data_IF_672386696525
#
_entry.id   IF_672386696525
#
_cell.length_a   1.000
_cell.length_b   1.000
_cell.length_c   1.000
_cell.angle_alpha   90.00
_cell.angle_beta   90.00
_cell.angle_gamma   90.00
#
_symmetry.space_group_name_H-M   'P 1'
#
loop_
_entity.id
_entity.type
_entity.pdbx_description
1 polymer ?
#
# COMPACT_ATOMS: atom_id res chain seq x y z
N UNK A 1 36.95 -10.67 -57.20
CA UNK A 1 35.58 -9.97 -56.97
C UNK A 1 35.36 -10.25 -55.63
N UNK A 2 34.62 -9.13 -54.86
CA UNK A 2 33.69 -8.86 -53.65
C UNK A 2 34.30 -9.87 -52.47
N UNK A 3 34.76 -8.74 -51.41
CA UNK A 3 35.51 -9.20 -50.21
C UNK A 3 33.89 -9.44 -49.86
N UNK A 4 33.27 -9.94 -48.64
CA UNK A 4 32.26 -10.46 -47.85
C UNK A 4 32.76 -10.79 -46.39
N UNK A 5 32.58 -9.43 -45.92
CA UNK A 5 33.08 -9.46 -44.19
C UNK A 5 31.63 -9.33 -43.92
N UNK A 6 31.17 -10.61 -43.15
CA UNK A 6 30.11 -11.10 -42.42
C UNK A 6 30.15 -10.41 -41.40
N UNK A 7 30.27 -9.27 -40.75
CA UNK A 7 29.83 -8.66 -39.56
C UNK A 7 28.56 -9.52 -38.97
N UNK A 8 28.50 -10.17 -38.35
CA UNK A 8 27.29 -10.94 -37.88
C UNK A 8 27.56 -9.81 -36.34
N UNK A 9 26.95 -8.75 -36.67
CA UNK A 9 26.23 -7.69 -35.49
C UNK A 9 24.40 -8.30 -35.05
N UNK A 10 24.49 -7.96 -34.00
CA UNK A 10 22.57 -7.83 -33.64
C UNK A 10 22.29 -9.39 -33.30
N UNK A 11 21.83 -9.48 -31.77
CA UNK A 11 21.81 -8.33 -30.55
C UNK A 11 21.83 -9.47 -29.51
N UNK A 12 22.47 -9.18 -28.27
CA UNK A 12 22.40 -9.56 -26.76
C UNK A 12 20.98 -9.26 -26.61
N UNK A 13 20.11 -10.65 -26.66
CA UNK A 13 19.00 -10.64 -26.28
C UNK A 13 19.24 -10.13 -24.27
N UNK A 14 18.92 -8.88 -24.19
CA UNK A 14 19.00 -8.37 -23.04
C UNK A 14 17.37 -8.94 -22.48
N UNK A 15 17.83 -10.23 -21.94
CA UNK A 15 16.33 -11.00 -20.86
C UNK A 15 16.56 -9.83 -19.89
N UNK A 16 15.23 -9.02 -20.33
CA UNK A 16 14.90 -8.21 -19.15
C UNK A 16 13.93 -8.56 -18.70
N UNK A 17 15.24 -9.10 -17.04
CA UNK A 17 14.03 -9.75 -16.49
C UNK A 17 13.57 -8.73 -15.27
N UNK A 18 11.84 -8.85 -15.87
CA UNK A 18 11.25 -7.18 -15.08
C UNK A 18 11.40 -7.82 -13.95
N UNK A 19 12.35 -6.40 -12.95
CA UNK A 19 12.39 -6.57 -11.13
C UNK A 19 11.18 -6.37 -11.26
N UNK A 20 10.56 -7.30 -10.27
CA UNK A 20 9.10 -6.96 -10.07
C UNK A 20 9.48 -6.03 -8.69
N UNK A 21 8.52 -4.91 -8.93
CA UNK A 21 8.68 -4.36 -7.28
C UNK A 21 6.97 -4.23 -6.79
N UNK A 22 7.12 -3.65 -5.44
CA UNK A 22 5.54 -3.51 -5.30
C UNK A 22 6.14 -2.13 -4.14
N UNK A 23 4.54 -0.97 -4.60
CA UNK A 23 4.45 -0.05 -4.11
C UNK A 23 3.32 0.16 -2.95
N UNK A 24 3.72 0.26 -1.45
CA UNK A 24 2.82 -0.20 -0.52
C UNK A 24 1.95 1.07 -0.07
N UNK A 25 0.93 0.86 0.56
CA UNK A 25 0.15 1.54 1.23
C UNK A 25 0.35 1.53 2.68
N UNK A 26 0.72 2.35 3.42
CA UNK A 26 0.74 2.31 4.81
C UNK A 26 0.57 3.46 5.80
N UNK A 27 0.19 2.85 6.79
CA UNK A 27 -0.32 3.83 7.68
C UNK A 27 0.79 3.75 9.11
N UNK A 28 1.57 4.45 9.07
CA UNK A 28 2.37 4.58 10.61
C UNK A 28 2.05 5.08 11.86
N UNK A 29 1.80 4.72 13.21
CA UNK A 29 1.33 4.98 13.99
C UNK A 29 2.69 5.24 15.09
N UNK A 30 3.43 6.90 15.08
CA UNK A 30 4.72 6.61 14.92
C UNK A 30 4.16 7.61 16.87
N UNK A 31 3.29 7.59 17.28
CA UNK A 31 3.04 8.46 18.47
C UNK A 31 3.68 7.42 19.37
N UNK A 32 3.07 7.59 20.97
CA UNK A 32 3.92 6.87 21.89
C UNK A 32 2.44 5.81 22.57
N UNK A 33 1.47 6.63 22.07
CA UNK A 33 -0.28 5.55 22.34
C UNK A 33 -0.60 4.68 21.23
N UNK A 34 -1.39 3.98 21.72
CA UNK A 34 -1.89 2.28 20.30
C UNK A 34 -3.06 4.04 19.62
N UNK A 35 -3.46 3.30 18.79
CA UNK A 35 -4.69 3.98 17.88
C UNK A 35 -5.39 3.00 17.38
N UNK A 36 -6.75 3.87 17.60
CA UNK A 36 -7.83 2.27 16.62
C UNK A 36 -8.05 2.80 15.05
N UNK A 37 -7.85 2.13 14.52
CA UNK A 37 -7.78 2.21 12.75
C UNK A 37 -9.02 1.62 12.42
N UNK A 38 -9.82 1.99 12.06
CA UNK A 38 -11.23 1.22 11.18
C UNK A 38 -11.23 1.80 10.07
N UNK A 39 -11.39 0.70 8.82
CA UNK A 39 -11.17 1.10 7.91
C UNK A 39 -12.27 0.34 6.44
N UNK A 40 -12.79 0.82 5.89
CA UNK A 40 -13.87 0.35 4.68
C UNK A 40 -13.64 0.05 3.32
N UNK A 41 -13.76 -1.08 2.82
CA UNK A 41 -13.55 -1.83 1.43
C UNK A 41 -14.70 -1.26 0.31
N UNK A 42 -14.55 -0.67 -0.48
CA UNK A 42 -15.91 -0.48 -1.40
C UNK A 42 -15.76 -1.42 -1.88
N UNK A 43 -17.20 -1.84 -2.24
CA UNK A 43 -17.28 -2.68 -3.35
C UNK A 43 -16.90 -2.78 -5.04
N UNK A 44 -16.42 -3.35 -5.14
CA UNK A 44 -15.45 -3.34 -6.52
C UNK A 44 -16.08 -3.21 -8.06
N UNK A 45 -15.79 -1.99 -8.66
CA UNK A 45 -16.46 -1.60 -10.03
C UNK A 45 -16.54 -3.27 -11.04
N UNK A 46 -17.42 -3.26 -11.75
CA UNK A 46 -17.87 -4.14 -12.54
C UNK A 46 -16.46 -4.45 -13.75
N UNK A 47 -16.22 -5.50 -13.70
CA UNK A 47 -15.30 -6.24 -14.77
C UNK A 47 -13.49 -5.83 -14.07
N UNK A 48 -13.80 -5.43 -12.71
CA UNK A 48 -12.56 -5.83 -11.63
C UNK A 48 -12.86 -7.04 -10.68
N UNK A 49 -11.66 -7.66 -10.56
CA UNK A 49 -11.60 -8.64 -9.71
C UNK A 49 -10.33 -8.32 -8.75
N UNK A 50 -9.53 -7.81 -8.44
CA UNK A 50 -8.20 -7.30 -7.38
C UNK A 50 -8.43 -6.29 -6.88
N UNK A 51 -8.48 -5.88 -5.45
CA UNK A 51 -8.75 -4.96 -4.60
C UNK A 51 -7.27 -4.30 -4.87
N UNK A 52 -6.94 -3.20 -4.60
CA UNK A 52 -5.53 -2.64 -4.20
C UNK A 52 -5.26 -2.77 -2.52
N UNK A 53 -6.39 -2.45 -1.51
CA UNK A 53 -7.00 -2.64 -0.71
C UNK A 53 -7.19 -3.72 -0.03
N UNK A 54 -6.67 -4.24 0.91
CA UNK A 54 -7.02 -5.66 1.35
C UNK A 54 -7.35 -5.53 3.21
N UNK A 55 -8.23 -6.97 3.62
CA UNK A 55 -9.10 -6.90 4.75
C UNK A 55 -8.51 -8.06 5.90
N UNK A 56 -7.07 -7.90 5.29
CA UNK A 56 -5.99 -8.61 6.80
C UNK A 56 -4.91 -7.64 6.24
N UNK A 57 -5.02 -6.55 6.56
CA UNK A 57 -3.17 -6.24 6.61
C UNK A 57 -2.42 -6.59 7.67
N UNK A 58 -1.11 -6.20 7.46
CA UNK A 58 -0.57 -6.56 7.92
C UNK A 58 0.50 -5.36 8.69
N UNK A 59 1.09 -5.32 10.44
CA UNK A 59 1.69 -4.71 11.24
C UNK A 59 3.20 -5.38 11.30
N UNK A 60 4.33 -4.07 11.35
CA UNK A 60 5.29 -3.99 11.54
C UNK A 60 6.01 -2.83 12.55
N UNK A 61 6.70 -3.92 13.32
CA UNK A 61 7.70 -2.47 14.49
C UNK A 61 8.21 -1.43 13.21
N UNK A 62 8.30 -0.16 13.59
CA UNK A 62 9.34 1.14 13.05
C UNK A 62 10.75 1.02 14.44
N UNK A 63 11.63 1.42 12.86
CA UNK A 63 12.86 1.45 14.27
C UNK A 63 12.75 2.85 14.52
N UNK A 64 13.78 3.47 15.59
CA UNK A 64 13.84 4.89 16.06
C UNK A 64 14.16 6.04 14.74
N UNK A 65 14.26 5.45 13.74
CA UNK A 65 15.05 6.18 12.16
C UNK A 65 13.61 5.74 11.44
N UNK A 66 12.18 5.69 11.84
CA UNK A 66 11.04 5.60 11.22
C UNK A 66 11.40 4.75 10.16
N UNK A 67 12.36 3.26 9.87
CA UNK A 67 12.21 2.30 9.19
C UNK A 67 11.57 1.39 9.50
N UNK A 68 10.55 -0.01 8.75
CA UNK A 68 9.99 -0.60 8.78
C UNK A 68 10.93 -1.88 8.74
N UNK A 69 11.18 -2.80 10.36
CA UNK A 69 11.70 -3.39 10.64
C UNK A 69 11.00 -4.62 10.27
N UNK A 70 11.08 -5.23 8.72
CA UNK A 70 10.49 -6.52 8.41
C UNK A 70 10.52 -7.81 8.90
N UNK A 71 11.74 -8.08 9.46
CA UNK A 71 11.54 -9.30 10.10
C UNK A 71 10.64 -9.30 11.99
N UNK A 72 10.51 -8.15 12.37
CA UNK A 72 9.77 -7.39 13.37
C UNK A 72 7.73 -7.01 13.20
N UNK A 73 7.40 -8.37 13.12
CA UNK A 73 6.25 -8.84 12.60
C UNK A 73 5.28 -8.18 13.78
N UNK A 74 4.28 -7.89 13.82
CA UNK A 74 3.20 -7.33 14.44
C UNK A 74 1.75 -7.98 14.59
N UNK A 75 1.04 -8.85 15.46
CA UNK A 75 -0.17 -9.20 15.63
C UNK A 75 -0.78 -8.30 15.35
N UNK A 76 -1.89 -7.76 14.16
CA UNK A 76 -2.92 -7.45 14.28
C UNK A 76 -4.53 -8.07 14.69
N UNK A 77 -5.09 -7.95 15.88
CA UNK A 77 -6.30 -8.41 16.12
C UNK A 77 -7.42 -7.62 15.31
N UNK A 78 -8.14 -8.19 14.23
CA UNK A 78 -9.62 -7.70 13.78
C UNK A 78 -10.41 -7.79 14.54
N UNK A 79 -11.48 -6.10 14.84
CA UNK A 79 -12.46 -6.50 15.99
C UNK A 79 -13.79 -6.02 15.20
N UNK A 80 -13.67 -6.40 14.06
CA UNK A 80 -14.90 -6.19 13.47
C UNK A 80 -14.94 -7.43 12.41
N UNK A 81 -16.44 -8.63 12.72
CA UNK A 81 -16.30 -9.48 11.75
C UNK A 81 -16.90 -9.52 10.22
N UNK A 82 -17.16 -8.20 10.16
CA UNK A 82 -17.67 -7.38 8.95
C UNK A 82 -16.31 -7.79 7.76
N UNK A 83 -16.08 -8.54 6.63
CA UNK A 83 -15.49 -8.56 5.82
C UNK A 83 -14.98 -7.42 5.08
N UNK A 84 -16.12 -6.45 5.11
CA UNK A 84 -15.51 -5.45 4.01
C UNK A 84 -15.09 -3.98 5.24
N UNK A 85 -14.99 -4.29 6.06
CA UNK A 85 -14.57 -3.64 7.71
C UNK A 85 -13.44 -4.37 8.34
N UNK A 86 -12.32 -3.16 8.63
CA UNK A 86 -11.04 -4.30 9.34
C UNK A 86 -11.28 -2.51 10.30
N UNK A 87 -11.14 -3.09 11.46
CA UNK A 87 -10.98 -2.44 12.56
C UNK A 87 -10.16 -3.48 13.48
N UNK A 88 -8.93 -2.20 13.82
CA UNK A 88 -7.66 -2.82 14.52
C UNK A 88 -6.83 -1.97 15.10
N UNK A 89 -6.58 -2.43 16.59
CA UNK A 89 -5.43 -1.16 17.40
C UNK A 89 -4.30 -1.26 16.83
N UNK A 90 -3.87 -0.40 16.28
CA UNK A 90 -2.39 -0.40 16.08
C UNK A 90 -1.41 0.17 17.00
N UNK A 91 -0.88 -0.58 17.19
CA UNK A 91 0.44 -0.37 18.89
C UNK A 91 1.51 0.98 18.52
N UNK A 92 1.85 1.52 19.19
CA UNK A 92 3.24 2.78 19.26
C UNK A 92 3.83 1.98 18.54
N UNK A 93 4.82 3.17 17.70
CA UNK A 93 6.07 2.87 16.60
C UNK A 93 5.75 1.72 15.75
N UNK A 94 4.59 1.69 15.30
CA UNK A 94 4.29 0.56 14.29
C UNK A 94 3.77 0.84 12.98
N UNK A 95 3.82 -0.15 11.63
CA UNK A 95 3.61 1.14 10.48
C UNK A 95 2.42 -0.43 10.09
N UNK A 96 1.23 -0.01 9.46
CA UNK A 96 0.02 -1.04 9.17
C UNK A 96 0.22 -1.21 7.40
N UNK A 97 0.91 -2.18 6.79
CA UNK A 97 0.10 -2.69 5.30
C UNK A 97 -0.79 -2.92 5.21
N UNK A 98 -1.68 -1.76 4.07
CA UNK A 98 -2.96 -1.95 4.03
C UNK A 98 -3.73 -2.20 2.65
N UNK A 99 -2.52 -2.00 1.88
CA UNK A 99 -2.48 -2.30 0.52
C UNK A 99 -1.27 -2.44 -0.31
N UNK A 100 -1.44 -2.91 -1.64
CA UNK A 100 -0.23 -3.15 -2.42
C UNK A 100 -0.58 -3.59 -3.86
N UNK A 101 0.49 -2.65 -4.70
CA UNK A 101 0.51 -2.74 -5.96
C UNK A 101 1.99 -3.01 -6.48
N UNK A 102 1.24 -4.32 -7.38
CA UNK A 102 2.52 -4.82 -8.14
C UNK A 102 2.46 -4.29 -9.49
N UNK A 103 4.08 -4.00 -10.09
CA UNK A 103 4.07 -4.14 -10.46
C UNK A 103 3.83 -2.62 -11.32
N UNK A 104 3.02 -1.52 -10.56
CA UNK A 104 1.96 -0.76 -10.77
C UNK A 104 2.37 0.51 -9.85
N UNK A 105 1.72 1.48 -10.72
CA UNK A 105 2.52 2.84 -9.82
C UNK A 105 0.88 3.54 -9.47
N UNK A 106 1.02 3.86 -8.01
CA UNK A 106 -0.15 5.07 -7.31
C UNK A 106 0.54 6.41 -8.12
N UNK A 107 -0.88 7.02 -9.00
CA UNK A 107 -0.86 8.75 -9.01
C UNK A 107 -2.14 9.25 -8.15
N UNK A 108 -3.02 8.88 -8.23
CA UNK A 108 -4.02 9.37 -7.55
C UNK A 108 -5.10 8.60 -7.10
N UNK A 109 -6.15 8.95 -6.53
CA UNK A 109 -7.38 7.85 -6.01
C UNK A 109 -8.36 7.32 -7.16
N UNK A 110 -8.07 8.08 -7.82
CA UNK A 110 -9.38 7.99 -9.48
C UNK A 110 -8.56 7.87 -10.87
N UNK A 111 -7.56 7.50 -10.72
CA UNK A 111 -6.73 6.67 -11.48
C UNK A 111 -7.24 5.32 -11.89
N UNK A 112 -7.30 4.81 -13.68
CA UNK A 112 -7.17 3.79 -13.82
C UNK A 112 -6.10 2.92 -13.76
N UNK A 113 -5.97 1.33 -12.40
CA UNK A 113 -5.13 0.77 -12.66
C UNK A 113 -5.04 -0.34 -13.58
N UNK A 114 -3.97 -0.70 -13.91
CA UNK A 114 -3.98 -1.91 -15.03
C UNK A 114 -4.52 -3.29 -14.21
N UNK A 115 -4.57 -4.09 -15.25
CA UNK A 115 -4.79 -5.82 -14.77
C UNK A 115 -5.67 -5.61 -13.66
N UNK A 116 -6.79 -5.29 -14.39
CA UNK A 116 -8.70 -5.31 -13.37
C UNK A 116 -7.92 -4.99 -12.00
N UNK A 117 -8.05 -4.25 -11.65
CA UNK A 117 -7.34 -3.52 -10.41
C UNK A 117 -8.35 -2.74 -9.90
N UNK A 118 -9.15 -2.69 -8.69
CA UNK A 118 -9.74 -1.74 -8.47
C UNK A 118 -9.12 -0.92 -7.33
N UNK A 119 -9.11 0.51 -6.74
CA UNK A 119 -9.03 1.53 -6.18
C UNK A 119 -10.25 1.36 -4.83
N UNK A 120 -10.14 0.21 -4.50
CA UNK A 120 -11.56 -0.02 -3.81
C UNK A 120 -11.33 0.13 -1.90
N UNK A 121 -10.85 1.38 -1.89
CA UNK A 121 -11.12 2.41 -0.82
C UNK A 121 -12.44 2.74 -0.32
N UNK A 122 -12.65 2.44 0.89
CA UNK A 122 -14.10 3.40 1.00
C UNK A 122 -13.81 4.55 1.99
N UNK A 123 -13.29 4.34 3.11
CA UNK A 123 -13.23 5.36 4.39
C UNK A 123 -12.19 4.96 5.13
N UNK A 124 -11.84 5.42 6.18
CA UNK A 124 -10.64 5.03 7.24
C UNK A 124 -11.06 6.28 8.20
N UNK A 125 -11.19 5.62 9.50
CA UNK A 125 -11.08 6.61 10.49
C UNK A 125 -10.13 6.06 11.44
N UNK A 126 -9.30 7.05 11.90
CA UNK A 126 -8.03 6.81 13.12
C UNK A 126 -8.32 7.48 14.41
N UNK A 127 -8.84 7.03 15.21
CA UNK A 127 -9.08 7.40 16.51
C UNK A 127 -7.58 7.34 17.50
N UNK A 128 -7.60 8.89 17.74
CA UNK A 128 -6.25 8.98 18.96
C UNK A 128 -6.94 9.12 20.38
N UNK A 129 -6.31 9.44 21.43
CA UNK A 129 -6.94 9.35 22.78
C UNK A 129 -8.07 10.64 22.50
N UNK A 130 -7.68 12.16 21.96
CA UNK A 130 -8.54 12.99 21.89
C UNK A 130 -9.23 14.00 20.40
N UNK A 131 -8.72 13.01 19.06
CA UNK A 131 -9.32 13.32 17.66
C UNK A 131 -9.57 12.27 17.13
N UNK A 132 -10.31 12.12 16.44
CA UNK A 132 -10.46 11.22 15.19
C UNK A 132 -10.48 11.81 13.43
N UNK A 133 -9.52 11.14 13.40
CA UNK A 133 -9.23 11.44 11.76
C UNK A 133 -10.10 10.76 11.05
N UNK A 134 -10.99 11.37 10.11
CA UNK A 134 -11.62 10.70 8.76
C UNK A 134 -11.35 10.82 7.42
N UNK A 135 -11.10 10.21 6.93
CA UNK A 135 -9.99 10.18 5.68
C UNK A 135 -11.22 9.36 5.05
N UNK A 136 -11.45 9.86 3.43
CA UNK A 136 -12.74 9.25 2.51
C UNK A 136 -12.10 9.43 1.08
N UNK A 137 -12.62 8.22 0.26
CA UNK A 137 -12.40 8.17 -0.97
C UNK A 137 -11.78 9.59 -1.79
N UNK A 138 -12.38 10.88 -1.40
CA UNK A 138 -11.79 12.11 -2.01
C UNK A 138 -11.00 12.85 -0.84
N UNK A 139 -10.74 12.28 -0.18
CA UNK A 139 -9.91 12.89 0.74
C UNK A 139 -8.48 12.19 0.57
N UNK A 140 -8.47 10.81 0.41
CA UNK A 140 -6.93 10.30 0.52
C UNK A 140 -5.50 10.69 -0.10
N UNK A 141 -5.90 11.37 -1.15
CA UNK A 141 -4.66 12.17 -1.47
C UNK A 141 -4.24 13.43 -0.69
N UNK A 142 -4.69 13.88 0.20
CA UNK A 142 -4.36 14.58 1.23
C UNK A 142 -3.63 15.00 2.05
N UNK A 143 -3.92 13.04 2.61
CA UNK A 143 -3.08 12.55 3.56
C UNK A 143 -2.13 11.42 3.48
N UNK A 144 -2.21 10.73 2.04
CA UNK A 144 -1.67 9.81 2.09
C UNK A 144 -0.33 10.26 0.93
N UNK A 145 0.61 9.99 1.25
CA UNK A 145 1.59 10.87 0.07
C UNK A 145 2.70 9.78 -0.41
N UNK A 146 3.00 9.81 -1.89
CA UNK A 146 3.71 8.82 -2.29
C UNK A 146 5.61 9.32 -2.13
N UNK A 147 6.08 8.27 -1.43
CA UNK A 147 7.46 8.97 -1.20
C UNK A 147 8.44 7.25 -1.35
N UNK A 148 9.15 7.26 -2.40
CA UNK A 148 10.18 5.79 -1.77
C UNK A 148 9.66 5.16 -2.50
N UNK A 149 8.38 4.81 -2.84
CA UNK A 149 7.91 3.42 -3.37
C UNK A 149 6.79 3.12 -1.93
N UNK A 150 6.78 4.23 -1.38
CA UNK A 150 5.15 3.94 -0.48
C UNK A 150 4.22 5.02 -0.36
N UNK A 151 3.15 4.68 -0.45
CA UNK A 151 2.04 5.94 -0.51
C UNK A 151 1.47 6.25 0.54
N UNK A 152 1.88 6.78 1.55
CA UNK A 152 1.92 6.92 3.01
C UNK A 152 1.15 7.90 4.19
N UNK A 153 0.41 7.77 5.14
CA UNK A 153 0.44 8.93 5.92
C UNK A 153 0.85 8.39 7.50
N UNK A 154 1.57 8.91 8.33
CA UNK A 154 2.13 9.17 9.51
C UNK A 154 1.43 9.40 10.56
N UNK A 155 0.55 9.32 11.51
CA UNK A 155 0.13 9.45 12.71
C UNK A 155 1.39 10.18 13.57
N UNK A 156 1.32 11.20 14.50
CA UNK A 156 2.46 11.99 15.02
C UNK A 156 1.83 12.21 16.32
#
# INVERSE_FOLDING_TARGET
MKKLLSYLFIIPVLLISGCSWVEYFTLGNKTDNPITVTYELAKMEEGNIFGVFINNPEAYQLSKSSKIQWDNKVELEDLDDNPAIVKVILPPKTVMIFGRLHNDTYESNNQHFINSRDFNFGKMSIDQSEKTIQITKTTFDDYFVKKNGYVKFDVE
#
